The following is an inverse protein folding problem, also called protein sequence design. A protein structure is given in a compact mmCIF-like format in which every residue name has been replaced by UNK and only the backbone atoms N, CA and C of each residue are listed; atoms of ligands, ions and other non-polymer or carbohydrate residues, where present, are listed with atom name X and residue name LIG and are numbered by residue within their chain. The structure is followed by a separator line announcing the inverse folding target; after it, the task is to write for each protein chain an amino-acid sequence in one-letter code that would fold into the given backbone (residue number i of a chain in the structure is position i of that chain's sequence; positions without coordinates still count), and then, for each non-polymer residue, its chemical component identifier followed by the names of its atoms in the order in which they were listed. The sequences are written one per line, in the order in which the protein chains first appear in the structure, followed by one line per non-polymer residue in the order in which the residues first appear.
data_IF_401703797925
#
_entry.id   IF_401703797925
#
_cell.length_a   1.000
_cell.length_b   1.000
_cell.length_c   1.000
_cell.angle_alpha   90.00
_cell.angle_beta   90.00
_cell.angle_gamma   90.00
#
_symmetry.space_group_name_H-M   'P 1'
#
loop_
_entity.id
_entity.type
_entity.pdbx_description
1 polymer ?
#
# COMPACT_ATOMS: atom_id res chain seq x y z
N UNK A 1 44.42 14.74 15.68
CA UNK A 1 43.86 14.27 14.37
C UNK A 1 43.65 14.74 13.15
N UNK A 2 43.95 14.42 11.87
CA UNK A 2 43.79 15.09 10.70
C UNK A 2 42.24 14.84 10.38
N UNK A 3 41.80 15.83 10.26
CA UNK A 3 40.06 15.69 9.16
C UNK A 3 40.65 14.89 7.95
N UNK A 4 39.55 13.52 8.15
CA UNK A 4 39.29 12.60 7.21
C UNK A 4 38.72 13.18 6.10
N UNK A 5 39.40 12.70 4.67
CA UNK A 5 38.79 13.41 3.58
C UNK A 5 37.99 13.07 3.47
N UNK A 6 36.53 13.67 2.72
CA UNK A 6 34.98 12.87 2.98
C UNK A 6 35.61 12.47 1.35
N UNK A 7 35.76 11.14 0.94
CA UNK A 7 35.77 10.80 -0.45
C UNK A 7 35.00 10.85 -1.25
N UNK A 8 34.90 11.44 -2.11
CA UNK A 8 33.80 11.70 -2.65
C UNK A 8 32.97 10.03 -3.21
N UNK A 9 31.86 9.52 -2.63
CA UNK A 9 31.45 8.61 -3.09
C UNK A 9 30.34 9.15 -4.12
N UNK A 10 30.52 8.37 -5.56
CA UNK A 10 29.16 8.51 -6.23
C UNK A 10 28.54 7.46 -6.40
N UNK A 11 27.42 6.92 -6.86
CA UNK A 11 26.21 6.02 -6.97
C UNK A 11 26.44 5.58 -8.09
N UNK A 12 27.21 4.16 -8.48
CA UNK A 12 27.25 3.54 -9.81
C UNK A 12 25.81 3.48 -10.04
N UNK A 13 25.88 3.09 -11.36
CA UNK A 13 24.67 3.46 -12.03
C UNK A 13 24.09 1.97 -12.04
N UNK A 14 22.24 1.66 -11.26
CA UNK A 14 22.08 0.66 -10.81
C UNK A 14 21.86 -0.46 -11.78
N UNK A 15 22.07 -1.75 -11.94
CA UNK A 15 21.87 -2.61 -13.64
C UNK A 15 20.67 -2.43 -13.87
N UNK A 16 19.47 -2.25 -13.19
CA UNK A 16 18.20 -2.21 -13.67
C UNK A 16 18.33 -1.07 -14.46
N UNK A 17 18.27 0.09 -13.87
CA UNK A 17 18.19 1.44 -14.83
C UNK A 17 19.20 1.05 -15.89
N UNK A 18 20.24 0.64 -16.28
CA UNK A 18 20.86 0.18 -17.23
C UNK A 18 19.69 -0.76 -18.51
N UNK A 19 19.36 -1.73 -17.80
CA UNK A 19 18.90 -2.14 -18.54
C UNK A 19 17.37 -1.81 -19.63
N UNK A 20 17.32 -1.22 -18.38
CA UNK A 20 15.74 0.08 -19.00
C UNK A 20 16.09 0.90 -20.05
N UNK A 21 17.51 1.72 -19.90
CA UNK A 21 17.36 2.75 -20.78
C UNK A 21 18.06 1.74 -21.94
N UNK A 22 18.37 0.71 -22.45
CA UNK A 22 18.90 -0.51 -23.42
C UNK A 22 17.67 -1.07 -24.02
N UNK A 23 16.49 -1.38 -23.15
CA UNK A 23 15.37 -2.14 -23.67
C UNK A 23 14.78 -0.97 -24.56
N UNK A 24 14.63 0.61 -24.19
CA UNK A 24 13.84 1.92 -24.26
C UNK A 24 14.36 2.02 -25.81
N UNK A 25 15.64 2.28 -26.02
CA UNK A 25 16.48 2.66 -26.91
C UNK A 25 16.38 1.18 -28.18
N UNK A 26 16.08 0.27 -27.63
CA UNK A 26 16.34 -0.81 -28.90
C UNK A 26 14.75 -0.96 -29.28
N UNK A 27 13.87 -0.31 -28.37
CA UNK A 27 12.54 -0.38 -28.93
C UNK A 27 12.44 1.22 -29.90
N UNK A 28 12.93 2.12 -29.73
CA UNK A 28 12.69 3.21 -30.82
C UNK A 28 13.27 3.05 -31.98
N UNK A 29 14.78 2.11 -31.70
CA UNK A 29 15.35 2.14 -33.80
C UNK A 29 14.32 1.05 -34.14
N UNK A 30 13.35 0.31 -33.72
CA UNK A 30 12.71 -0.79 -34.39
C UNK A 30 11.20 -0.16 -34.44
N UNK A 31 10.99 1.07 -34.42
CA UNK A 31 9.45 1.69 -34.51
C UNK A 31 9.78 2.84 -35.77
N UNK A 32 8.49 2.63 -36.46
CA UNK A 32 8.66 4.04 -37.43
C UNK A 32 8.58 5.56 -36.85
N UNK A 33 9.18 6.35 -37.65
CA UNK A 33 9.52 7.49 -37.14
C UNK A 33 8.13 8.34 -36.98
N UNK A 34 7.18 8.08 -37.47
CA UNK A 34 5.99 8.98 -37.68
C UNK A 34 4.94 7.77 -36.49
N UNK A 35 5.12 7.23 -36.04
CA UNK A 35 4.70 6.15 -34.92
C UNK A 35 5.12 7.13 -33.81
N UNK A 36 5.85 7.48 -33.95
CA UNK A 36 7.09 7.81 -32.77
C UNK A 36 6.68 9.54 -32.59
N UNK A 37 7.09 9.77 -32.87
CA UNK A 37 6.43 11.10 -33.08
C UNK A 37 4.87 11.72 -33.17
N UNK A 38 4.09 10.80 -33.81
CA UNK A 38 2.86 11.53 -33.42
C UNK A 38 1.87 11.23 -32.46
N UNK A 39 2.34 9.40 -32.14
CA UNK A 39 1.74 8.90 -31.45
C UNK A 39 2.38 8.90 -30.07
N UNK A 40 3.49 8.67 -29.81
CA UNK A 40 4.34 7.64 -28.67
C UNK A 40 4.89 8.75 -27.65
N UNK A 41 5.39 10.32 -27.93
CA UNK A 41 5.95 11.02 -27.68
C UNK A 41 5.07 11.72 -27.06
N UNK A 42 3.74 12.18 -27.66
CA UNK A 42 2.82 13.03 -26.88
C UNK A 42 2.02 12.47 -25.69
N UNK A 43 2.47 10.91 -25.37
CA UNK A 43 1.46 10.28 -25.17
C UNK A 43 2.60 10.37 -23.49
N UNK A 44 4.23 9.63 -23.67
CA UNK A 44 4.87 10.01 -22.72
C UNK A 44 5.49 11.46 -22.61
N UNK A 45 5.28 12.35 -23.19
CA UNK A 45 5.67 13.72 -22.23
C UNK A 45 4.35 14.06 -21.26
N UNK A 46 3.18 13.30 -21.76
CA UNK A 46 2.26 14.05 -20.61
C UNK A 46 1.90 13.29 -19.84
N UNK A 47 3.19 11.96 -19.23
CA UNK A 47 2.87 11.92 -17.75
C UNK A 47 4.78 11.60 -17.34
N UNK A 48 5.57 12.45 -17.95
CA UNK A 48 6.78 12.83 -17.65
C UNK A 48 6.93 13.92 -17.10
N UNK A 49 7.48 14.46 -16.20
CA UNK A 49 7.52 15.71 -15.38
C UNK A 49 9.08 16.50 -16.67
N UNK A 50 9.11 15.96 -17.52
CA UNK A 50 10.22 16.44 -18.99
C UNK A 50 9.75 16.13 -20.11
N UNK A 51 10.12 16.80 -21.23
CA UNK A 51 10.15 16.93 -22.40
C UNK A 51 11.32 16.00 -23.01
N UNK A 52 10.84 14.80 -23.65
CA UNK A 52 11.82 14.40 -24.97
C UNK A 52 11.10 14.80 -25.80
N UNK A 53 12.24 14.38 -27.12
CA UNK A 53 12.14 14.97 -28.19
C UNK A 53 12.69 13.79 -28.71
N UNK A 54 12.40 13.89 -30.41
CA UNK A 54 13.06 12.76 -31.46
C UNK A 54 13.86 13.39 -31.92
N UNK A 55 15.31 12.80 -32.20
CA UNK A 55 15.74 11.26 -31.64
C UNK A 55 15.80 11.23 -30.40
N UNK A 56 15.36 9.89 -29.73
CA UNK A 56 15.37 9.68 -28.04
C UNK A 56 16.86 9.37 -28.25
N UNK A 57 17.65 10.40 -27.45
CA UNK A 57 19.10 9.87 -27.42
C UNK A 57 19.36 9.38 -25.74
N UNK A 58 20.30 8.57 -25.74
CA UNK A 58 20.85 8.05 -24.52
C UNK A 58 20.96 9.08 -22.93
N UNK A 59 21.05 10.24 -23.29
CA UNK A 59 21.33 11.53 -23.01
C UNK A 59 20.27 11.56 -22.38
N UNK A 60 19.17 12.06 -22.91
CA UNK A 60 17.73 12.25 -22.84
C UNK A 60 17.04 11.22 -21.67
N UNK A 61 17.24 9.80 -21.78
CA UNK A 61 17.25 8.99 -21.55
C UNK A 61 17.52 8.77 -19.78
N UNK A 62 18.81 8.85 -19.88
CA UNK A 62 20.12 9.15 -18.84
C UNK A 62 19.43 9.92 -17.41
N UNK A 63 18.39 10.88 -17.93
CA UNK A 63 18.23 12.20 -17.10
C UNK A 63 17.38 11.50 -16.03
N UNK A 64 16.22 10.19 -16.77
CA UNK A 64 15.38 10.47 -15.96
C UNK A 64 15.34 8.54 -14.78
N UNK A 65 14.53 8.92 -13.75
CA UNK A 65 14.22 8.48 -12.89
C UNK A 65 13.54 6.75 -13.05
N UNK A 66 13.96 5.49 -12.52
CA UNK A 66 13.75 4.32 -12.79
C UNK A 66 12.52 4.20 -13.29
N UNK A 67 11.08 5.02 -12.22
CA UNK A 67 9.71 4.91 -12.45
C UNK A 67 9.45 5.52 -13.81
N UNK A 68 10.02 6.81 -13.84
CA UNK A 68 9.61 7.47 -15.36
C UNK A 68 9.99 6.55 -16.44
N UNK A 69 11.57 5.38 -16.83
CA UNK A 69 11.40 4.67 -17.47
C UNK A 69 10.27 3.24 -17.82
N UNK A 70 10.04 3.09 -16.24
CA UNK A 70 9.14 1.99 -16.23
C UNK A 70 7.88 1.88 -16.99
N UNK A 71 7.32 3.82 -16.74
CA UNK A 71 6.46 4.21 -17.32
C UNK A 71 6.40 4.30 -18.86
N UNK A 72 7.56 4.88 -19.03
CA UNK A 72 7.78 5.05 -20.83
C UNK A 72 7.97 3.57 -21.58
N UNK A 73 8.44 1.89 -20.92
CA UNK A 73 8.48 0.73 -21.52
C UNK A 73 6.82 0.08 -21.21
N UNK A 74 6.05 0.80 -20.18
CA UNK A 74 4.71 0.07 -20.48
C UNK A 74 3.87 1.13 -21.38
N UNK A 75 4.37 1.99 -21.60
CA UNK A 75 3.51 2.81 -23.14
C UNK A 75 4.19 2.27 -24.21
N UNK A 76 5.60 2.00 -24.20
CA UNK A 76 5.75 1.07 -25.31
C UNK A 76 5.71 -0.48 -25.96
N UNK A 77 4.64 -1.21 -24.24
CA UNK A 77 4.05 -2.58 -24.57
C UNK A 77 5.30 -3.19 -24.25
N UNK A 78 6.61 -2.76 -23.40
CA UNK A 78 7.64 -3.70 -23.50
C UNK A 78 7.55 -4.83 -22.77
N UNK A 79 8.35 -6.28 -23.62
CA UNK A 79 7.98 -7.12 -22.89
C UNK A 79 8.96 -8.26 -22.25
N UNK A 80 9.64 -7.05 -20.80
CA UNK A 80 10.54 -7.36 -20.36
C UNK A 80 9.35 -7.55 -18.98
N UNK A 81 9.49 -8.63 -17.99
CA UNK A 81 8.99 -8.94 -16.86
C UNK A 81 8.97 -7.77 -15.97
N UNK A 82 9.63 -6.85 -15.92
CA UNK A 82 9.65 -5.75 -14.78
C UNK A 82 8.24 -4.65 -15.39
N UNK A 83 8.33 -4.52 -16.60
CA UNK A 83 7.13 -3.88 -16.94
C UNK A 83 5.54 -4.51 -16.20
N UNK A 84 5.45 -5.77 -16.41
CA UNK A 84 4.58 -6.38 -16.06
C UNK A 84 4.18 -6.47 -14.27
N UNK A 85 5.64 -6.31 -13.47
CA UNK A 85 5.66 -6.94 -12.32
C UNK A 85 5.03 -5.24 -12.05
N UNK A 86 5.77 -4.19 -12.12
CA UNK A 86 5.47 -2.80 -12.05
C UNK A 86 4.24 -2.74 -12.34
N UNK A 87 2.98 -3.19 -13.09
CA UNK A 87 1.63 -2.67 -13.42
C UNK A 87 0.77 -3.43 -12.41
N UNK A 88 1.40 -4.91 -12.28
CA UNK A 88 0.54 -5.24 -11.22
C UNK A 88 0.63 -4.73 -10.27
N UNK A 89 2.16 -4.74 -9.29
CA UNK A 89 1.81 -4.27 -7.99
C UNK A 89 1.57 -2.81 -7.83
N UNK A 90 1.42 -1.95 -8.58
CA UNK A 90 1.13 -0.58 -8.45
C UNK A 90 -0.50 -0.31 -8.39
N UNK A 91 -1.39 -1.68 -8.91
CA UNK A 91 -2.19 -1.46 -9.37
C UNK A 91 -2.72 -2.09 -8.17
N UNK A 92 -2.34 -3.36 -7.33
CA UNK A 92 -2.70 -3.89 -5.96
C UNK A 92 -2.13 -2.68 -4.82
N UNK A 93 -1.23 -2.25 -4.91
CA UNK A 93 -0.57 -1.35 -4.30
C UNK A 93 -1.53 -0.02 -3.84
N UNK A 94 -2.38 0.59 -4.83
CA UNK A 94 -3.31 1.31 -5.01
C UNK A 94 -4.57 0.92 -4.31
N UNK A 95 -4.96 -0.27 -4.83
CA UNK A 95 -5.97 -1.40 -3.62
C UNK A 95 -6.05 -1.77 -2.09
N UNK A 96 -4.58 -2.02 -1.94
CA UNK A 96 -4.24 -2.44 -0.38
C UNK A 96 -3.93 -0.86 0.40
N UNK A 97 -4.10 0.09 -0.18
CA UNK A 97 -3.37 1.24 0.10
C UNK A 97 -4.92 2.15 0.76
N UNK A 98 -5.66 1.71 -0.61
CA UNK A 98 -7.35 2.41 0.13
C UNK A 98 -8.28 1.67 0.49
N UNK A 99 -7.83 -0.06 1.02
CA UNK A 99 -8.08 -0.90 2.07
C UNK A 99 -7.72 -0.13 3.56
N UNK A 100 -6.61 -0.06 3.20
CA UNK A 100 -5.46 0.55 4.82
C UNK A 100 -6.61 1.84 5.14
N UNK A 101 -6.18 2.26 4.65
CA UNK A 101 -7.04 4.02 4.40
C UNK A 101 -8.36 3.93 5.41
N UNK A 102 -9.33 2.78 5.05
CA UNK A 102 -10.73 2.68 5.46
C UNK A 102 -10.35 1.83 6.55
N UNK A 103 -9.84 0.83 6.54
CA UNK A 103 -9.14 0.29 8.09
C UNK A 103 -8.12 1.35 9.00
N UNK A 104 -7.51 2.14 8.95
CA UNK A 104 -7.17 3.12 9.96
C UNK A 104 -8.38 4.67 10.13
N UNK A 105 -9.13 4.44 9.51
CA UNK A 105 -10.61 5.39 9.81
C UNK A 105 -11.48 4.60 11.04
N UNK A 106 -11.96 3.02 10.72
CA UNK A 106 -11.95 2.53 11.45
C UNK A 106 -11.76 2.36 12.62
N UNK A 107 -10.58 2.35 12.63
CA UNK A 107 -9.74 2.05 14.26
C UNK A 107 -9.20 3.10 15.07
N UNK A 108 -9.42 4.27 14.22
CA UNK A 108 -9.21 5.29 14.95
C UNK A 108 -10.83 5.33 15.87
N UNK A 109 -12.01 5.11 14.90
CA UNK A 109 -13.16 5.32 15.41
C UNK A 109 -13.29 4.59 16.69
N UNK A 110 -13.09 3.64 16.87
CA UNK A 110 -12.99 3.08 18.05
C UNK A 110 -11.90 3.82 19.05
N UNK A 111 -10.40 3.70 18.92
CA UNK A 111 -9.76 4.78 19.87
C UNK A 111 -10.56 5.79 20.04
N UNK A 112 -11.54 6.60 19.43
CA UNK A 112 -11.61 7.97 19.82
C UNK A 112 -12.97 7.70 20.28
N UNK A 113 -13.79 7.07 20.21
CA UNK A 113 -14.85 6.49 21.11
C UNK A 113 -15.28 6.95 22.35
N UNK A 114 -14.52 6.30 23.09
CA UNK A 114 -14.78 6.64 24.64
C UNK A 114 -14.33 8.05 24.89
N UNK A 115 -13.53 8.56 24.29
CA UNK A 115 -12.94 10.42 24.50
C UNK A 115 -13.78 11.22 24.29
N UNK A 116 -14.76 10.78 23.12
CA UNK A 116 -15.59 11.89 22.68
C UNK A 116 -16.85 11.38 22.05
N UNK A 117 -17.37 10.32 23.27
CA UNK A 117 -19.03 10.01 23.18
C UNK A 117 -19.82 10.52 22.89
N UNK A 118 -19.64 12.07 23.90
CA UNK A 118 -20.95 12.59 23.71
C UNK A 118 -20.62 13.27 22.28
N UNK A 119 -19.63 14.31 21.40
CA UNK A 119 -19.70 14.47 20.39
C UNK A 119 -20.12 13.88 19.31
N UNK A 120 -19.66 12.62 19.18
CA UNK A 120 -20.33 11.58 18.35
C UNK A 120 -21.51 11.29 18.45
N UNK A 121 -21.97 11.14 19.56
CA UNK A 121 -23.49 10.87 19.60
C UNK A 121 -24.38 12.08 19.04
N UNK A 122 -23.99 13.41 18.89
CA UNK A 122 -24.82 14.23 18.14
C UNK A 122 -25.28 13.33 16.96
N UNK A 123 -24.87 12.52 15.77
CA UNK A 123 -24.73 12.71 14.61
C UNK A 123 -25.06 10.94 14.63
N UNK A 124 -25.58 10.22 15.56
CA UNK A 124 -25.59 8.92 16.12
C UNK A 124 -25.80 7.91 14.23
N UNK A 125 -26.80 8.62 13.71
CA UNK A 125 -27.33 8.02 12.42
C UNK A 125 -25.95 7.99 11.45
N UNK A 126 -25.53 9.13 11.48
CA UNK A 126 -24.51 9.42 10.49
C UNK A 126 -22.90 8.40 10.58
N UNK A 127 -22.59 8.28 11.83
CA UNK A 127 -21.34 7.41 12.25
C UNK A 127 -21.89 5.90 12.40
N UNK A 128 -23.27 5.68 12.65
CA UNK A 128 -23.16 4.54 12.47
C UNK A 128 -23.73 4.11 10.75
N UNK A 129 -24.01 4.57 9.93
CA UNK A 129 -23.78 4.19 8.46
C UNK A 129 -22.73 4.53 7.82
N UNK A 130 -21.27 5.71 8.51
CA UNK A 130 -20.28 5.72 8.42
C UNK A 130 -19.47 3.83 8.59
N UNK A 131 -19.69 3.79 10.25
CA UNK A 131 -19.00 2.41 10.11
C UNK A 131 -19.23 1.25 9.22
N UNK A 132 -20.97 1.08 8.98
CA UNK A 132 -21.21 -0.32 8.97
C UNK A 132 -20.84 0.10 6.74
N UNK A 133 -20.95 1.15 6.23
CA UNK A 133 -19.85 1.26 5.32
C UNK A 133 -18.45 0.96 4.92
N UNK A 134 -17.72 1.65 6.03
CA UNK A 134 -16.27 0.67 6.24
C UNK A 134 -15.77 -0.22 6.63
N UNK A 135 -16.83 -1.12 7.11
CA UNK A 135 -16.61 -2.37 7.06
C UNK A 135 -17.02 -3.25 5.80
N UNK A 136 -18.30 -2.77 4.97
CA UNK A 136 -18.46 -3.38 4.08
C UNK A 136 -17.40 -3.00 3.08
N UNK A 137 -16.85 -2.04 2.85
CA UNK A 137 -16.28 -1.55 1.83
C UNK A 137 -14.47 -2.40 1.93
N UNK A 138 -14.05 -2.01 3.33
CA UNK A 138 -12.47 -2.91 4.01
C UNK A 138 -12.63 -4.43 3.22
N UNK A 139 -13.96 -4.96 3.43
CA UNK A 139 -14.33 -6.96 3.01
C UNK A 139 -14.29 -6.77 1.70
N UNK A 140 -14.79 -5.95 1.12
CA UNK A 140 -14.69 -6.17 -0.61
C UNK A 140 -13.44 -5.98 -0.96
N UNK A 141 -12.87 -4.58 -0.10
CA UNK A 141 -11.36 -3.95 -0.92
C UNK A 141 -10.01 -5.30 -0.77
N UNK A 142 -10.84 -6.03 0.07
CA UNK A 142 -9.75 -7.72 0.48
C UNK A 142 -10.22 -8.88 -0.29
N UNK A 143 -11.36 -8.92 -0.86
CA UNK A 143 -11.57 -9.86 -1.55
C UNK A 143 -11.25 -9.30 -2.53
N UNK A 144 -11.23 -8.38 -2.80
CA UNK A 144 -11.01 -8.20 -4.99
C UNK A 144 -8.77 -8.13 -4.61
N UNK A 145 -8.75 -8.29 -3.81
CA UNK A 145 -6.68 -7.98 -3.52
C UNK A 145 -6.52 -9.87 -3.53
N UNK A 146 -7.01 -11.08 -2.72
CA UNK A 146 -7.33 -11.97 -2.47
C UNK A 146 -8.07 -12.54 -3.30
N UNK A 147 -8.69 -12.16 -4.50
CA UNK A 147 -9.92 -13.06 -5.72
C UNK A 147 -9.23 -14.71 -5.90
N UNK A 148 -10.36 -15.24 -5.95
CA UNK A 148 -9.85 -16.96 -6.43
C UNK A 148 -9.86 -17.10 -7.97
N UNK A 149 -10.40 -16.00 -8.59
CA UNK A 149 -10.84 -15.95 -9.83
C UNK A 149 -9.66 -16.57 -10.82
N UNK A 150 -10.48 -17.69 -11.75
CA UNK A 150 -9.43 -18.11 -12.67
C UNK A 150 -8.96 -17.32 -14.14
N UNK A 151 -9.96 -16.41 -14.37
CA UNK A 151 -9.70 -15.54 -15.28
C UNK A 151 -7.98 -15.32 -15.84
N UNK A 152 -7.45 -15.20 -16.59
CA UNK A 152 -5.92 -14.79 -17.09
C UNK A 152 -6.12 -13.08 -17.08
N UNK A 153 -7.47 -12.67 -17.30
CA UNK A 153 -7.37 -10.69 -17.06
C UNK A 153 -7.04 -10.88 -15.55
N UNK A 154 -7.81 -11.16 -14.59
CA UNK A 154 -7.88 -10.68 -12.74
C UNK A 154 -6.30 -10.41 -12.86
N UNK A 155 -5.74 -9.63 -12.11
CA UNK A 155 -4.73 -9.27 -10.81
C UNK A 155 -5.14 -9.86 -9.56
N UNK A 156 -4.30 -10.64 -9.00
CA UNK A 156 -4.33 -10.47 -7.28
C UNK A 156 -3.10 -11.16 -6.70
N UNK A 157 -3.19 -10.86 -5.63
CA UNK A 157 -1.87 -11.25 -4.80
C UNK A 157 -1.11 -12.36 -4.45
N UNK A 158 -1.95 -13.53 -5.00
CA UNK A 158 -1.43 -15.25 -5.32
C UNK A 158 -0.39 -15.14 -6.68
N UNK A 159 -0.87 -14.55 -8.08
CA UNK A 159 -0.81 -14.23 -9.07
C UNK A 159 0.31 -13.61 -9.39
N UNK A 160 0.54 -12.24 -8.69
CA UNK A 160 1.33 -11.52 -8.49
C UNK A 160 2.70 -12.56 -7.89
N UNK A 161 2.46 -12.82 -6.51
CA UNK A 161 3.38 -14.09 -6.06
C UNK A 161 4.15 -14.81 -6.83
N UNK A 162 3.09 -15.48 -7.93
CA UNK A 162 3.79 -16.67 -8.63
C UNK A 162 4.85 -15.86 -9.50
N UNK A 163 4.06 -14.39 -10.15
CA UNK A 163 4.75 -13.73 -11.18
C UNK A 163 5.98 -13.28 -10.60
N UNK A 164 6.19 -13.05 -9.68
CA UNK A 164 7.63 -12.71 -9.04
C UNK A 164 8.30 -13.75 -8.57
N UNK A 165 7.60 -14.87 -8.28
CA UNK A 165 8.17 -16.42 -8.14
C UNK A 165 9.01 -16.42 -9.27
N UNK A 166 8.59 -16.75 -10.42
CA UNK A 166 8.84 -16.67 -12.06
C UNK A 166 9.80 -15.41 -12.16
N UNK A 167 10.17 -14.65 -11.73
CA UNK A 167 11.42 -13.49 -11.88
C UNK A 167 11.76 -12.62 -11.28
N UNK A 168 12.18 -13.17 -9.79
CA UNK A 168 12.47 -12.55 -8.78
C UNK A 168 14.30 -12.73 -9.23
N UNK A 169 14.91 -13.27 -9.88
CA UNK A 169 16.32 -13.35 -10.39
C UNK A 169 16.60 -12.10 -10.94
N UNK A 170 15.74 -11.47 -11.67
CA UNK A 170 15.81 -9.96 -12.39
C UNK A 170 16.33 -8.65 -11.25
N UNK A 171 15.48 -8.97 -9.68
CA UNK A 171 16.24 -7.60 -8.78
C UNK A 171 17.58 -7.90 -8.76
N UNK A 172 18.73 -7.46 -8.36
CA UNK A 172 19.80 -7.16 -7.69
C UNK A 172 19.49 -7.48 -6.01
N UNK A 173 20.64 -8.21 -5.74
CA UNK A 173 20.07 -8.40 -4.46
C UNK A 173 20.31 -7.02 -3.45
N UNK A 174 20.93 -6.09 -4.18
CA UNK A 174 21.27 -4.86 -3.52
C UNK A 174 20.37 -3.55 -4.03
N UNK A 175 20.18 -3.01 -2.72
CA UNK A 175 19.13 -1.53 -3.48
C UNK A 175 20.28 -0.62 -4.34
N UNK A 176 21.43 -0.37 -3.74
CA UNK A 176 22.38 0.58 -4.67
C UNK A 176 23.95 0.44 -4.22
N UNK A 177 24.60 0.60 -5.31
CA UNK A 177 26.36 0.66 -4.98
C UNK A 177 26.89 1.69 -4.92
N UNK A 178 27.70 2.11 -3.82
CA UNK A 178 28.67 3.27 -3.96
C UNK A 178 30.04 2.75 -4.52
N UNK A 179 30.55 4.06 -5.29
CA UNK A 179 32.13 3.38 -5.17
C UNK A 179 32.55 4.47 -4.28
N UNK A 180 34.05 4.05 -3.81
CA UNK A 180 34.56 4.66 -2.71
C UNK A 180 36.07 4.90 -3.95
N UNK A 181 36.77 5.90 -3.81
CA UNK A 181 38.43 6.03 -4.54
C UNK A 181 38.38 5.63 -5.98
N UNK A 182 36.93 5.40 -6.97
CA UNK A 182 37.35 4.25 -8.06
C UNK A 182 37.81 3.10 -8.14
N UNK A 183 38.17 2.32 -7.24
CA UNK A 183 38.19 1.27 -6.82
C UNK A 183 37.24 0.48 -6.19
N UNK A 184 37.10 0.76 -5.20
CA UNK A 184 35.97 -0.46 -3.73
C UNK A 184 34.78 0.42 -4.83
N UNK A 185 34.08 -1.09 -4.24
CA UNK A 185 32.38 -0.87 -4.79
C UNK A 185 32.25 -1.36 -2.95
N UNK A 186 30.86 -0.56 -2.73
CA UNK A 186 30.22 -1.03 -1.51
C UNK A 186 28.49 -1.26 -2.15
N UNK A 187 27.93 -2.31 -1.46
CA UNK A 187 27.02 -2.53 -2.08
C UNK A 187 25.49 -2.48 -0.74
N UNK A 188 24.94 -1.61 -0.63
CA UNK A 188 23.60 -1.36 -0.06
C UNK A 188 22.83 -2.84 0.04
N UNK A 189 22.67 -3.47 0.79
CA UNK A 189 21.52 -3.90 1.22
C UNK A 189 19.85 -3.88 0.80
N UNK A 190 18.93 -4.26 0.32
CA UNK A 190 17.68 -4.05 0.90
C UNK A 190 17.35 -4.26 2.03
N UNK A 191 16.63 -3.33 2.68
CA UNK A 191 15.88 -3.42 4.21
C UNK A 191 14.52 -3.83 4.21
N UNK A 192 14.22 -4.30 5.11
CA UNK A 192 12.50 -4.89 5.31
C UNK A 192 12.21 -4.34 6.91
N UNK A 193 11.17 -4.18 7.25
CA UNK A 193 10.73 -3.82 8.34
C UNK A 193 9.69 -4.84 8.91
N UNK A 194 10.13 -5.62 9.91
CA UNK A 194 9.59 -6.61 10.34
C UNK A 194 7.89 -6.14 11.34
N UNK A 195 6.84 -7.04 10.88
CA UNK A 195 6.01 -7.34 11.63
C UNK A 195 5.80 -8.16 12.61
N UNK A 196 5.49 -8.21 13.50
CA UNK A 196 5.18 -9.07 14.69
C UNK A 196 4.55 -10.10 14.03
N UNK A 197 3.86 -10.36 13.21
CA UNK A 197 3.51 -11.63 12.47
C UNK A 197 4.61 -12.27 11.58
N UNK A 198 5.54 -11.89 11.59
CA UNK A 198 6.37 -12.04 11.07
C UNK A 198 7.80 -12.46 11.53
N UNK A 199 7.73 -12.39 13.13
CA UNK A 199 8.65 -12.38 14.23
C UNK A 199 9.36 -14.11 13.84
N UNK A 200 8.25 -14.79 14.13
CA UNK A 200 8.86 -16.39 13.51
C UNK A 200 9.65 -17.10 12.78
N UNK A 201 9.30 -16.37 11.17
CA UNK A 201 9.87 -16.49 10.10
C UNK A 201 11.12 -15.97 10.03
N UNK A 202 11.97 -14.71 10.53
CA UNK A 202 12.74 -14.38 10.54
C UNK A 202 13.49 -14.83 11.38
N UNK A 203 13.23 -15.55 12.71
CA UNK A 203 14.04 -16.53 13.70
C UNK A 203 14.47 -18.16 13.10
N UNK A 204 13.17 -18.46 12.52
CA UNK A 204 13.66 -19.69 11.42
C UNK A 204 14.62 -19.51 10.43
N UNK A 205 14.90 -18.15 9.71
CA UNK A 205 15.59 -18.00 8.89
C UNK A 205 16.87 -17.09 9.29
N UNK A 206 17.64 -17.71 10.73
CA UNK A 206 18.85 -17.32 10.69
C UNK A 206 19.06 -15.36 11.08
N UNK A 207 17.73 -14.83 11.68
CA UNK A 207 18.08 -13.94 12.38
C UNK A 207 17.63 -13.91 13.38
N UNK A 208 18.66 -13.90 14.21
CA UNK A 208 18.55 -13.81 16.04
C UNK A 208 17.71 -12.97 16.91
N UNK A 209 17.23 -13.14 17.55
CA UNK A 209 16.70 -11.66 18.31
C UNK A 209 15.75 -10.74 17.90
N UNK A 210 15.14 -11.22 16.96
CA UNK A 210 14.38 -9.76 15.89
C UNK A 210 13.55 -9.35 16.91
N UNK A 211 13.19 -7.73 16.89
CA UNK A 211 11.81 -7.32 17.68
C UNK A 211 10.50 -7.00 16.39
N UNK A 212 9.29 -6.73 16.58
CA UNK A 212 8.71 -5.65 15.77
C UNK A 212 9.15 -4.36 15.51
N UNK A 213 8.91 -4.23 14.39
CA UNK A 213 9.58 -2.60 13.77
C UNK A 213 11.20 -2.60 13.76
N UNK A 214 12.40 -3.97 14.10
CA UNK A 214 13.33 -3.87 13.75
C UNK A 214 13.47 -4.33 11.65
N UNK A 215 14.37 -3.53 11.11
CA UNK A 215 14.95 -3.53 10.20
C UNK A 215 16.11 -4.35 9.53
N UNK A 216 15.76 -5.12 9.00
CA UNK A 216 16.68 -6.33 8.22
C UNK A 216 17.11 -6.39 7.29
N UNK A 217 18.33 -6.57 6.96
CA UNK A 217 18.74 -6.87 5.60
C UNK A 217 18.35 -8.16 4.72
N UNK A 218 17.62 -8.12 3.70
CA UNK A 218 16.87 -8.90 2.43
C UNK A 218 17.34 -9.11 1.33
N UNK A 219 17.35 -10.35 0.64
CA UNK A 219 17.79 -10.79 -0.49
C UNK A 219 16.11 -10.78 -1.03
N UNK A 220 16.03 -10.80 -2.91
CA UNK A 220 14.99 -10.91 -3.71
C UNK A 220 13.77 -12.07 -2.88
N UNK A 221 15.25 -13.20 -2.88
CA UNK A 221 14.78 -14.59 -2.68
C UNK A 221 14.51 -14.97 -1.39
N UNK A 222 14.77 -14.29 0.00
CA UNK A 222 14.05 -14.01 0.96
C UNK A 222 12.76 -13.25 1.52
N UNK A 223 12.54 -12.19 0.48
CA UNK A 223 11.34 -12.09 -0.03
C UNK A 223 10.60 -12.87 -0.49
N UNK A 224 10.76 -13.41 -1.54
CA UNK A 224 10.01 -14.45 -1.90
C UNK A 224 9.42 -15.65 -1.07
N UNK A 225 9.70 -15.83 -0.31
CA UNK A 225 10.19 -16.95 0.93
C UNK A 225 8.90 -16.59 1.77
N UNK A 226 9.30 -15.30 2.26
CA UNK A 226 8.45 -14.67 3.28
C UNK A 226 7.19 -14.71 3.05
N UNK A 227 6.98 -14.14 1.74
CA UNK A 227 5.16 -13.75 1.38
C UNK A 227 4.68 -15.36 0.97
N UNK A 228 5.79 -16.17 0.12
CA UNK A 228 5.06 -17.72 0.40
C UNK A 228 4.49 -17.99 1.62
N UNK A 229 5.30 -17.99 2.61
CA UNK A 229 4.81 -18.84 3.75
C UNK A 229 3.51 -17.72 4.46
N UNK A 230 3.77 -16.69 4.30
CA UNK A 230 2.42 -15.87 4.43
C UNK A 230 1.50 -16.40 4.12
N UNK A 231 1.21 -16.36 2.97
CA UNK A 231 -0.14 -16.45 1.88
C UNK A 231 -0.11 -17.97 2.41
N UNK A 232 0.68 -19.25 2.64
CA UNK A 232 0.54 -20.64 2.64
C UNK A 232 -0.20 -20.28 4.48
N UNK A 233 0.24 -19.75 5.61
CA UNK A 233 -0.03 -19.28 6.76
C UNK A 233 -1.43 -19.18 6.72
N UNK A 234 -2.29 -17.99 5.93
CA UNK A 234 -3.76 -17.78 5.87
C UNK A 234 -4.46 -18.95 5.07
N UNK A 235 -3.38 -19.83 3.80
CA UNK A 235 -4.48 -20.89 3.66
C UNK A 235 -5.11 -22.68 4.52
N UNK A 236 -3.89 -22.29 5.04
CA UNK A 236 -3.58 -23.63 6.63
C UNK A 236 -4.47 -23.41 7.80
N UNK A 237 -5.14 -21.81 7.96
CA UNK A 237 -5.95 -21.10 8.86
C UNK A 237 -7.17 -21.37 8.19
N UNK A 238 -7.40 -21.64 6.77
CA UNK A 238 -8.69 -21.03 6.44
C UNK A 238 -9.05 -19.64 6.13
N UNK A 239 -8.31 -18.93 6.18
CA UNK A 239 -8.86 -17.47 6.55
C UNK A 239 -9.31 -16.87 5.34
N UNK A 240 -8.71 -17.39 4.12
CA UNK A 240 -9.10 -16.86 2.85
C UNK A 240 -10.50 -17.45 2.50
N UNK A 241 -10.36 -18.69 2.92
CA UNK A 241 -11.69 -19.88 2.95
C UNK A 241 -12.76 -19.09 3.41
N UNK A 242 -12.74 -18.55 4.85
CA UNK A 242 -13.58 -17.81 5.72
C UNK A 242 -14.38 -16.18 4.65
N UNK A 243 -13.05 -15.74 4.28
CA UNK A 243 -13.08 -14.62 3.28
C UNK A 243 -14.48 -14.34 2.47
N UNK A 244 -14.13 -15.72 1.53
CA UNK A 244 -14.97 -15.75 -0.03
C UNK A 244 -16.28 -16.45 0.71
N UNK A 245 -16.52 -17.15 2.26
CA UNK A 245 -17.39 -17.80 2.41
C UNK A 245 -18.47 -16.47 3.14
N UNK A 246 -17.78 -15.50 3.77
CA UNK A 246 -18.71 -14.26 4.38
C UNK A 246 -19.17 -13.58 2.83
N UNK A 247 -18.05 -12.91 1.80
CA UNK A 247 -18.45 -12.41 0.65
C UNK A 247 -19.88 -12.65 0.09
N UNK A 248 -19.48 -14.38 -0.46
CA UNK A 248 -20.45 -14.63 -0.96
C UNK A 248 -22.02 -14.52 -0.49
N UNK A 249 -22.31 -14.90 0.80
CA UNK A 249 -23.23 -15.43 1.53
C UNK A 249 -23.81 -14.26 1.82
N UNK A 250 -23.08 -13.55 2.93
CA UNK A 250 -23.24 -11.54 3.76
C UNK A 250 -23.23 -10.66 2.64
N UNK A 251 -22.26 -10.67 1.91
CA UNK A 251 -22.16 -8.99 1.48
C UNK A 251 -22.46 -8.69 -0.14
N UNK A 252 -22.68 -10.04 -0.46
CA UNK A 252 -22.44 -9.59 -2.29
C UNK A 252 -24.03 -10.21 -2.86
N UNK A 253 -24.76 -11.52 -2.35
CA UNK A 253 -25.64 -12.09 -3.10
C UNK A 253 -27.45 -11.95 -2.09
N UNK A 254 -26.66 -11.35 -0.75
CA UNK A 254 -27.63 -11.16 0.58
C UNK A 254 -28.80 -12.42 0.38
N UNK A 255 -28.30 -13.63 0.65
CA UNK A 255 -28.29 -14.98 0.50
C UNK A 255 -29.35 -15.09 1.38
N UNK A 256 -30.55 -15.83 1.23
CA UNK A 256 -31.95 -15.97 2.16
C UNK A 256 -31.15 -16.61 3.40
N UNK A 257 -30.22 -17.58 3.21
CA UNK A 257 -29.83 -18.51 4.53
C UNK A 257 -28.94 -17.19 5.76
N UNK A 258 -28.10 -16.30 4.65
CA UNK A 258 -27.53 -15.14 5.44
C UNK A 258 -28.79 -14.08 6.30
N UNK A 259 -29.78 -13.82 5.30
CA UNK A 259 -30.55 -12.79 6.73
C UNK A 259 -31.55 -14.15 7.37
N UNK A 260 -31.56 -15.00 7.45
CA UNK A 260 -31.82 -15.71 8.47
C UNK A 260 -31.08 -16.48 9.32
N UNK A 261 -29.36 -16.45 9.20
CA UNK A 261 -28.80 -16.86 10.13
C UNK A 261 -27.38 -16.25 9.81
N UNK A 262 -26.91 -14.89 9.67
CA UNK A 262 -25.94 -14.75 10.19
C UNK A 262 -25.06 -14.49 11.02
N UNK A 263 -25.76 -14.77 12.23
CA UNK A 263 -24.53 -15.16 13.75
C UNK A 263 -24.06 -16.66 13.67
N UNK A 264 -24.71 -17.54 12.73
CA UNK A 264 -24.41 -19.08 12.97
C UNK A 264 -23.42 -18.91 11.93
N UNK A 265 -23.16 -18.01 10.56
CA UNK A 265 -22.51 -17.45 9.13
C UNK A 265 -21.31 -17.54 9.67
N UNK A 266 -21.23 -16.61 10.52
CA UNK A 266 -20.09 -15.75 11.13
C UNK A 266 -19.19 -16.71 11.99
N UNK A 267 -19.89 -17.25 13.07
CA UNK A 267 -19.40 -18.25 13.59
C UNK A 267 -18.68 -19.37 13.02
N UNK A 268 -19.68 -20.11 12.15
CA UNK A 268 -18.69 -20.97 11.27
C UNK A 268 -17.82 -20.64 10.01
N UNK A 269 -17.47 -19.87 9.90
CA UNK A 269 -16.23 -18.75 9.48
C UNK A 269 -15.15 -17.69 9.89
N UNK A 270 -14.91 -17.74 10.70
CA UNK A 270 -14.53 -16.56 11.69
C UNK A 270 -13.75 -15.96 11.25
N UNK A 271 -13.75 -14.66 11.25
CA UNK A 271 -12.83 -13.52 10.77
C UNK A 271 -12.82 -12.05 11.87
N UNK A 272 -11.27 -11.68 12.20
CA UNK A 272 -11.52 -10.89 13.56
C UNK A 272 -11.10 -9.41 12.54
N UNK A 273 -10.75 -8.42 13.13
CA UNK A 273 -10.58 -7.01 12.44
C UNK A 273 -8.91 -7.33 12.19
N UNK A 274 -8.51 -8.13 13.65
CA UNK A 274 -7.03 -8.44 13.19
C UNK A 274 -6.68 -9.14 11.79
N UNK A 275 -7.59 -10.32 11.49
CA UNK A 275 -7.06 -11.25 10.16
C UNK A 275 -7.26 -9.92 9.30
N UNK A 276 -8.32 -9.26 9.17
CA UNK A 276 -8.22 -8.10 8.13
C UNK A 276 -6.98 -6.93 7.82
N UNK A 277 -6.26 -6.29 9.11
CA UNK A 277 -5.20 -6.04 9.05
C UNK A 277 -4.09 -6.84 8.61
N UNK A 278 -3.55 -7.82 8.49
CA UNK A 278 -2.64 -9.02 8.35
C UNK A 278 -3.38 -9.09 7.07
N UNK A 279 -4.10 -9.30 6.49
CA UNK A 279 -4.42 -9.29 4.87
C UNK A 279 -4.03 -8.20 3.88
N UNK A 280 -4.24 -7.04 4.95
CA UNK A 280 -4.05 -5.58 4.16
C UNK A 280 -2.36 -5.64 4.52
N UNK A 281 -1.77 -5.64 5.52
CA UNK A 281 -0.45 -5.41 5.52
C UNK A 281 0.45 -6.41 4.70
N UNK A 282 -0.10 -7.50 4.33
CA UNK A 282 0.25 -8.58 3.64
C UNK A 282 0.62 -8.42 2.63
N UNK A 283 -0.34 -7.80 1.65
CA UNK A 283 -0.56 -6.73 0.16
C UNK A 283 0.36 -5.71 0.24
N UNK A 284 0.17 -5.29 0.92
CA UNK A 284 0.63 -3.29 0.92
C UNK A 284 2.13 -3.57 1.00
N UNK A 285 2.79 -4.70 2.04
CA UNK A 285 4.09 -3.90 1.99
C UNK A 285 4.73 -5.63 0.94
N UNK A 286 4.33 -6.63 0.38
CA UNK A 286 4.84 -7.18 -0.73
C UNK A 286 4.73 -6.18 -1.85
N UNK A 287 3.58 -5.59 -2.34
CA UNK A 287 3.23 -5.01 -3.48
C UNK A 287 4.84 -3.52 -3.72
N UNK A 288 4.79 -2.79 -2.33
CA UNK A 288 5.20 -1.51 -1.90
C UNK A 288 7.01 -2.21 -2.29
N UNK A 289 7.36 -3.34 -1.78
CA UNK A 289 8.85 -3.99 -1.86
C UNK A 289 8.90 -4.36 -3.11
N UNK A 290 8.18 -4.80 -3.61
CA UNK A 290 8.44 -4.60 -5.27
C UNK A 290 8.49 -3.70 -5.80
N UNK A 291 7.38 -2.32 -5.98
CA UNK A 291 7.66 -1.42 -6.19
C UNK A 291 8.89 -0.75 -6.22
N UNK A 292 9.64 -0.46 -4.57
CA UNK A 292 11.02 -0.10 -4.27
C UNK A 292 12.01 -0.66 -4.82
N UNK A 293 11.86 -1.88 -5.41
CA UNK A 293 13.15 -2.72 -6.01
C UNK A 293 12.95 -2.47 -7.45
N UNK A 294 12.16 -2.01 -7.95
CA UNK A 294 12.03 -1.66 -9.03
C UNK A 294 12.46 -0.20 -9.55
N UNK A 295 11.82 0.57 -8.86
CA UNK A 295 11.88 2.22 -8.88
C UNK A 295 12.67 3.20 -7.78
N UNK A 296 13.43 2.27 -6.86
CA UNK A 296 14.28 3.30 -5.52
C UNK A 296 13.37 4.02 -4.84
N UNK A 297 12.24 3.95 -5.09
CA UNK A 297 10.82 4.97 -4.76
C UNK A 297 10.60 4.29 -3.35
N UNK A 298 10.56 5.21 -2.37
CA UNK A 298 9.70 4.21 -1.36
C UNK A 298 8.55 5.30 -0.61
N UNK A 299 7.42 4.37 -1.39
CA UNK A 299 6.46 4.90 -1.16
C UNK A 299 5.75 5.61 0.15
N UNK A 300 5.39 6.51 0.26
CA UNK A 300 4.53 7.09 1.73
C UNK A 300 3.16 6.16 1.51
N UNK A 301 2.67 5.30 2.24
CA UNK A 301 1.61 4.44 1.77
C UNK A 301 0.51 4.72 3.08
N UNK A 302 1.47 5.30 4.52
CA UNK A 302 0.23 6.15 5.03
C UNK A 302 -0.58 7.45 4.93
N UNK A 303 -1.45 6.91 5.56
CA UNK A 303 -2.82 8.48 5.05
C UNK A 303 -2.06 9.78 5.61
N UNK A 304 -2.04 10.66 4.94
CA UNK A 304 -2.06 12.29 5.08
C UNK A 304 -2.94 12.66 6.14
N UNK A 305 -2.74 13.39 7.35
CA UNK A 305 -3.98 14.09 8.00
C UNK A 305 -4.52 13.03 8.95
N UNK A 306 -3.99 12.14 9.38
CA UNK A 306 -4.39 10.74 10.25
C UNK A 306 -5.48 11.53 10.89
N UNK A 307 -5.07 12.66 11.83
CA UNK A 307 -5.67 13.12 13.09
C UNK A 307 -6.59 14.20 12.99
N UNK A 308 -6.70 14.51 11.83
CA UNK A 308 -8.47 16.09 11.24
C UNK A 308 -9.31 15.25 12.19
N UNK A 309 -9.95 13.91 12.05
CA UNK A 309 -11.06 13.83 13.18
C UNK A 309 -11.03 14.05 14.33
N UNK A 310 -9.60 13.55 15.10
CA UNK A 310 -9.76 13.56 16.54
C UNK A 310 -10.17 15.40 16.88
N UNK A 311 -9.46 16.35 16.09
CA UNK A 311 -9.62 18.20 16.05
C UNK A 311 -10.57 18.30 15.91
N UNK A 312 -11.32 17.47 14.84
CA UNK A 312 -13.41 18.33 14.47
C UNK A 312 -13.49 17.60 15.78
N UNK A 313 -13.39 16.15 16.72
CA UNK A 313 -14.31 15.46 17.38
C UNK A 313 -13.90 16.96 18.80
N UNK A 314 -12.69 17.52 18.56
CA UNK A 314 -12.02 18.27 19.89
C UNK A 314 -13.19 19.30 20.38
N UNK A 315 -12.98 19.85 18.74
CA UNK A 315 -13.89 21.37 18.96
C UNK A 315 -15.63 21.26 19.03
N UNK A 316 -15.90 20.16 18.15
CA UNK A 316 -17.30 19.56 18.72
C UNK A 316 -17.66 19.59 19.76
N UNK A 317 -16.88 18.86 21.04
CA UNK A 317 -16.48 19.13 22.24
C UNK A 317 -16.81 20.16 22.57
N UNK A 318 -15.86 21.32 22.44
CA UNK A 318 -15.79 22.84 23.20
C UNK A 318 -17.36 23.26 22.68
N UNK A 319 -17.68 23.26 21.57
CA UNK A 319 -19.00 23.86 20.99
C UNK A 319 -19.68 23.39 21.75
N UNK A 320 -20.22 22.41 22.21
CA UNK A 320 -21.10 21.49 23.10
C UNK A 320 -21.17 22.22 24.68
N UNK A 321 -19.89 22.22 25.01
CA UNK A 321 -19.68 22.84 26.67
C UNK A 321 -20.05 24.27 26.69
N UNK A 322 -20.16 25.01 25.49
CA UNK A 322 -20.32 26.19 25.58
C UNK A 322 -22.06 26.73 25.36
N UNK A 323 -22.45 25.43 24.15
CA UNK A 323 -23.82 25.75 23.82
C UNK A 323 -24.69 24.93 25.64
N UNK A 324 -24.43 24.21 26.06
CA UNK A 324 -24.79 23.84 27.52
C UNK A 324 -25.01 25.31 29.03
N UNK A 325 -23.80 26.00 28.56
CA UNK A 325 -23.64 26.93 29.62
C UNK A 325 -24.63 27.96 29.25
N UNK A 326 -24.38 28.08 27.71
CA UNK A 326 -25.67 29.06 26.92
C UNK A 326 -27.13 28.82 27.44
N UNK A 327 -27.51 27.72 27.48
CA UNK A 327 -28.83 27.28 27.59
C UNK A 327 -28.92 27.42 29.37
N UNK A 328 -28.02 26.99 30.14
CA UNK A 328 -28.20 26.98 31.14
C UNK A 328 -28.41 28.84 32.21
N UNK A 329 -27.53 29.59 31.34
CA UNK A 329 -27.64 30.74 31.76
C UNK A 329 -28.99 31.40 31.33
N UNK A 330 -29.56 31.44 30.37
CA UNK A 330 -30.43 31.19 29.07
C UNK A 330 -32.17 30.90 30.41
N UNK A 331 -31.96 29.61 31.07
CA UNK A 331 -32.87 29.18 31.58
C UNK A 331 -32.67 29.58 33.11
N UNK A 332 -31.48 30.34 33.72
CA UNK A 332 -31.60 30.97 35.08
C UNK A 332 -32.10 32.23 35.13
N UNK A 333 -31.62 33.31 33.87
CA UNK A 333 -33.03 34.52 33.64
C UNK A 333 -33.51 34.21 33.19
N UNK A 334 -34.59 32.98 32.38
CA UNK A 334 -36.22 33.17 32.69
C UNK A 334 -36.44 32.56 33.68
N UNK A 335 -36.26 32.07 34.71
CA UNK A 335 -36.65 31.30 36.03
C UNK A 335 -36.45 33.11 37.01
N UNK A 336 -35.54 34.07 37.04
CA UNK A 336 -35.61 34.93 37.77
C UNK A 336 -36.23 36.07 37.35
N UNK A 337 -37.01 35.99 36.57
CA UNK A 337 -38.18 37.36 35.87
C UNK A 337 -39.40 36.48 36.00
N UNK A 338 -39.61 35.05 35.90
CA UNK A 338 -40.59 34.47 36.32
C UNK A 338 -41.03 34.30 38.18
N UNK A 339 -39.74 34.86 38.69
CA UNK A 339 -40.22 34.65 40.34
C UNK A 339 -39.80 36.33 40.80
N UNK A 340 -39.55 36.99 39.62
CA UNK A 340 -39.74 38.67 39.96
C UNK A 340 -41.44 39.20 39.74
N UNK A 341 -41.86 38.31 39.30
CA UNK A 341 -43.34 38.97 38.50
C UNK A 341 -44.27 38.20 40.10
#
# INVERSE_FOLDING_TARGET
MQPIKIYSSMPKKNPLQIRFEDEILKHFQKKDKADIVNEILPEMNSKLSGELTFPITREQITKLDRRQLLVILEILKSPIPEVSLFKWSNTLFGQSRDAYDKLILLKQYYALYSKYEYAISISPFFYNNLLDSLVIAIFISVQKIFDKTKDSSSVTIEKLLLKYKKNYTIFPDFEDIYMWDKTHEAKIQWKWKISEDEIDFFETNNYSNCSKDDFVEVSPLLILKLNEWKLNKFKSLKKLDYLYAQRNKIYVHNDKLAMNNLAKLTADNPLTFEDFEHFINFSLKFTHFILLMLTNINYAWEPTNINDWEQTLKYTSIGLEKAKKDIKEKTRELRDEFNNK
#
